data_IF_750372106216
#
_entry.id   IF_750372106216
#
_cell.length_a   1.000
_cell.length_b   1.000
_cell.length_c   1.000
_cell.angle_alpha   90.00
_cell.angle_beta   90.00
_cell.angle_gamma   90.00
#
_symmetry.space_group_name_H-M   'P 1'
#
loop_
_entity.id
_entity.type
_entity.pdbx_description
1 polymer ?
#
# COMPACT_ATOMS: atom_id res chain seq x y z
N UNK A 1 -22.18 -27.51 -4.07
CA UNK A 1 -21.94 -26.89 -2.64
C UNK A 1 -20.66 -26.36 -2.98
N UNK A 2 -19.02 -27.26 -2.93
CA UNK A 2 -18.25 -26.69 -3.12
C UNK A 2 -17.45 -25.78 -3.99
N UNK A 3 -18.04 -25.79 -5.59
CA UNK A 3 -17.73 -24.08 -6.00
C UNK A 3 -18.85 -23.00 -5.29
N UNK A 4 -19.89 -23.62 -5.10
CA UNK A 4 -20.58 -21.86 -4.09
C UNK A 4 -19.80 -21.24 -3.50
N UNK A 5 -19.09 -22.01 -2.29
CA UNK A 5 -18.59 -21.85 -0.92
C UNK A 5 -17.04 -21.26 -1.57
N UNK A 6 -16.23 -21.74 -2.81
CA UNK A 6 -15.28 -21.01 -3.17
C UNK A 6 -15.68 -19.63 -4.11
N UNK A 7 -16.57 -19.55 -4.51
CA UNK A 7 -16.94 -18.21 -4.85
C UNK A 7 -17.65 -17.34 -3.83
N UNK A 8 -17.75 -17.31 -2.53
CA UNK A 8 -18.00 -16.60 -1.76
C UNK A 8 -17.17 -16.64 -0.73
N UNK A 9 -16.41 -16.95 -0.47
CA UNK A 9 -14.52 -16.74 -0.45
C UNK A 9 -13.89 -16.20 -1.44
N UNK A 10 -13.72 -15.99 -2.43
CA UNK A 10 -13.28 -15.06 -3.29
C UNK A 10 -14.25 -13.66 -3.55
N UNK A 11 -15.26 -13.58 -3.07
CA UNK A 11 -15.61 -12.01 -2.66
C UNK A 11 -15.60 -11.42 -1.68
N UNK A 12 -15.54 -12.39 -0.42
CA UNK A 12 -15.11 -11.90 0.78
C UNK A 12 -13.52 -11.67 0.78
N UNK A 13 -12.95 -12.24 0.15
CA UNK A 13 -11.23 -11.91 0.06
C UNK A 13 -11.00 -10.96 -0.58
N UNK A 14 -11.44 -10.70 -2.01
CA UNK A 14 -11.71 -9.19 -2.97
C UNK A 14 -12.35 -8.40 -2.17
N UNK A 15 -13.35 -7.87 -1.04
CA UNK A 15 -14.38 -6.90 -0.03
C UNK A 15 -12.63 -6.82 0.71
N UNK A 16 -12.38 -7.92 1.35
CA UNK A 16 -11.42 -7.55 2.10
C UNK A 16 -10.24 -6.71 1.98
N UNK A 17 -9.81 -6.84 0.93
CA UNK A 17 -8.16 -6.54 0.28
C UNK A 17 -8.42 -5.24 -0.18
N UNK A 18 -9.96 -4.79 -0.35
CA UNK A 18 -9.99 -3.73 -1.42
C UNK A 18 -10.33 -2.99 -0.37
N UNK A 19 -10.61 -2.91 0.97
CA UNK A 19 -10.77 -2.24 2.01
C UNK A 19 -9.44 -2.02 2.90
N UNK A 20 -8.40 -2.98 2.77
CA UNK A 20 -7.12 -2.60 3.15
C UNK A 20 -6.10 -2.07 2.20
N UNK A 21 -6.33 -1.63 1.21
CA UNK A 21 -5.73 -1.19 -0.06
C UNK A 21 -6.26 0.04 0.43
N UNK A 22 -7.61 0.51 0.34
CA UNK A 22 -8.56 1.80 0.60
C UNK A 22 -7.54 2.17 1.88
N UNK A 23 -7.82 1.75 2.97
CA UNK A 23 -6.70 2.38 4.25
C UNK A 23 -5.32 2.70 3.96
N UNK A 24 -4.56 1.57 3.21
CA UNK A 24 -2.96 1.72 3.24
C UNK A 24 -2.51 3.24 1.90
N UNK A 25 -3.75 3.30 0.71
CA UNK A 25 -3.62 4.36 -0.20
C UNK A 25 -3.63 5.94 0.70
N UNK A 26 -4.61 6.04 1.54
CA UNK A 26 -4.55 7.04 2.41
C UNK A 26 -3.61 7.24 3.18
N UNK A 27 -3.06 6.33 4.20
CA UNK A 27 -1.90 6.38 4.87
C UNK A 27 -0.55 6.63 3.85
N UNK A 28 -0.11 6.31 3.04
CA UNK A 28 0.77 6.30 1.94
C UNK A 28 0.56 8.07 1.54
N UNK A 29 -0.48 8.24 1.38
CA UNK A 29 -0.89 9.67 0.67
C UNK A 29 -0.25 10.49 1.29
N UNK A 30 -0.97 10.64 3.13
CA UNK A 30 -1.13 10.92 4.12
C UNK A 30 0.87 11.11 4.48
N UNK A 31 1.22 9.86 4.35
CA UNK A 31 2.95 10.09 4.66
C UNK A 31 3.43 11.32 3.59
N UNK A 32 3.41 10.65 2.01
CA UNK A 32 3.84 11.63 1.04
C UNK A 32 3.18 13.12 0.90
N UNK A 33 2.16 13.61 1.70
CA UNK A 33 2.00 14.94 1.96
C UNK A 33 2.67 15.12 2.81
N UNK A 34 2.71 14.35 3.70
CA UNK A 34 3.73 15.21 5.49
C UNK A 34 4.93 15.53 4.66
N UNK A 35 6.00 14.38 4.16
CA UNK A 35 7.07 14.42 3.41
C UNK A 35 7.17 15.97 2.48
N UNK A 36 6.16 15.98 1.61
CA UNK A 36 6.84 17.29 0.94
C UNK A 36 6.02 18.37 1.72
N UNK A 37 5.08 18.38 2.58
CA UNK A 37 5.07 19.70 3.62
C UNK A 37 6.29 19.99 4.61
N UNK A 38 7.14 19.02 4.49
CA UNK A 38 8.36 19.43 5.81
C UNK A 38 9.38 19.89 4.77
N UNK A 39 9.44 19.18 3.41
CA UNK A 39 10.45 19.66 2.37
C UNK A 39 10.43 21.27 1.92
N UNK A 40 9.26 21.35 1.85
CA UNK A 40 8.75 22.70 1.24
C UNK A 40 8.77 23.96 2.59
N UNK A 41 8.44 23.31 3.64
CA UNK A 41 8.89 24.49 4.66
C UNK A 41 9.97 24.86 4.91
N UNK A 42 10.77 23.63 4.71
CA UNK A 42 12.53 24.02 5.20
C UNK A 42 13.39 24.82 4.11
N UNK A 43 12.64 24.44 2.98
CA UNK A 43 13.44 25.71 1.81
C UNK A 43 12.81 27.00 2.14
N UNK A 44 11.74 27.17 2.21
CA UNK A 44 11.02 28.35 2.34
C UNK A 44 11.88 29.45 3.24
N UNK A 45 11.66 30.60 2.41
CA UNK A 45 12.62 32.11 2.97
C UNK A 45 11.32 32.57 3.05
N UNK A 46 11.26 33.66 4.04
CA UNK A 46 10.15 34.22 4.65
C UNK A 46 9.50 35.15 4.71
N UNK A 47 9.96 35.32 3.33
CA UNK A 47 8.71 36.51 2.48
C UNK A 47 7.81 36.38 2.10
N UNK A 48 6.97 37.04 2.24
CA UNK A 48 5.41 36.87 2.30
C UNK A 48 4.79 36.03 0.84
N UNK A 49 4.97 36.79 -0.10
CA UNK A 49 4.59 36.57 -1.61
C UNK A 49 5.08 34.58 -1.84
N UNK A 50 6.17 34.28 -1.20
CA UNK A 50 6.99 32.69 -1.59
C UNK A 50 6.12 32.03 -0.52
N UNK A 51 5.80 32.41 0.77
CA UNK A 51 5.20 31.59 1.64
C UNK A 51 3.30 31.16 0.95
N UNK A 52 2.28 32.42 0.44
CA UNK A 52 1.17 32.51 -0.09
C UNK A 52 1.44 31.19 -1.68
N UNK A 53 2.46 31.47 -2.59
CA UNK A 53 2.31 30.53 -3.85
C UNK A 53 2.61 29.23 -3.27
N UNK A 54 3.34 29.19 -2.15
CA UNK A 54 4.19 27.66 -1.51
C UNK A 54 2.84 26.93 -0.69
N UNK A 55 2.18 27.61 0.65
CA UNK A 55 0.75 27.62 0.60
C UNK A 55 -0.82 26.62 -0.35
N UNK A 56 -0.90 27.68 -1.58
CA UNK A 56 -1.00 26.88 -2.44
C UNK A 56 -1.13 26.42 -3.07
N UNK A 57 -0.06 25.87 -3.48
CA UNK A 57 0.22 24.30 -4.09
C UNK A 57 0.46 23.64 -3.37
N UNK A 58 0.54 23.73 -2.62
CA UNK A 58 0.72 22.58 -1.24
C UNK A 58 -0.79 21.82 -0.98
N UNK A 59 -2.33 22.93 -1.34
CA UNK A 59 -3.38 22.97 -0.92
C UNK A 59 -3.66 22.28 -1.93
N UNK A 60 -3.56 22.67 -3.12
CA UNK A 60 -3.35 22.42 -4.66
C UNK A 60 -3.06 20.90 -4.94
N UNK A 61 -1.99 20.62 -4.33
CA UNK A 61 -1.80 19.21 -4.24
C UNK A 61 -2.70 17.97 -3.84
N UNK A 62 -2.67 18.55 -2.00
CA UNK A 62 -3.63 17.95 -1.39
C UNK A 62 -5.02 17.63 -1.84
N UNK A 63 -5.76 18.71 -2.65
CA UNK A 63 -7.28 18.88 -3.18
C UNK A 63 -7.03 17.12 -4.32
N UNK A 64 -5.97 17.91 -5.34
CA UNK A 64 -6.02 16.72 -6.51
C UNK A 64 -5.34 15.35 -6.06
N UNK A 65 -4.66 15.14 -5.24
CA UNK A 65 -4.20 13.55 -4.51
C UNK A 65 -5.84 12.69 -4.05
N UNK A 66 -6.77 13.38 -4.47
CA UNK A 66 -8.02 12.76 -3.51
C UNK A 66 -8.59 11.81 -4.65
N UNK A 67 -8.27 12.86 -5.91
CA UNK A 67 -9.58 11.96 -7.26
C UNK A 67 -8.49 11.24 -8.12
N UNK A 68 -7.04 11.54 -8.02
CA UNK A 68 -6.09 10.50 -8.91
C UNK A 68 -6.21 9.36 -7.98
N UNK A 69 -6.26 9.24 -7.02
CA UNK A 69 -5.97 8.33 -5.78
C UNK A 69 -7.16 7.99 -5.90
N UNK A 70 -8.43 7.85 -6.24
CA UNK A 70 -9.82 7.42 -6.52
C UNK A 70 -9.84 6.92 -8.08
N UNK A 71 -9.17 7.12 -9.06
CA UNK A 71 -9.13 6.82 -10.40
C UNK A 71 -7.76 5.51 -10.09
N UNK A 72 -6.91 5.57 -9.66
CA UNK A 72 -6.41 4.56 -8.73
C UNK A 72 -6.98 3.04 -8.20
N UNK A 73 -7.51 3.36 -7.68
CA UNK A 73 -8.77 2.80 -6.63
C UNK A 73 -9.57 1.57 -7.29
N UNK A 74 -10.22 2.33 -8.12
CA UNK A 74 -11.66 2.41 -9.36
C UNK A 74 -10.26 1.22 -10.35
N UNK A 75 -9.48 1.63 -10.95
CA UNK A 75 -8.66 0.23 -11.59
C UNK A 75 -8.01 -0.62 -10.69
N UNK A 76 -7.55 -1.06 -9.64
CA UNK A 76 -7.42 -1.35 -8.75
C UNK A 76 -8.44 -2.43 -8.50
N UNK A 77 -9.58 -2.33 -7.78
CA UNK A 77 -10.83 -3.13 -7.72
C UNK A 77 -10.99 -3.95 -8.04
N UNK A 78 -11.37 -3.52 -9.92
CA UNK A 78 -11.50 -4.04 -10.95
C UNK A 78 -10.40 -5.12 -11.87
N UNK A 79 -9.16 -4.76 -11.14
CA UNK A 79 -7.85 -5.66 -11.73
C UNK A 79 -8.05 -6.92 -10.74
N UNK A 80 -8.16 -6.41 -9.27
CA UNK A 80 -8.45 -7.75 -8.18
C UNK A 80 -9.27 -8.77 -7.80
N UNK A 81 -10.85 -7.89 -8.63
CA UNK A 81 -11.88 -9.06 -8.72
C UNK A 81 -11.69 -10.36 -9.54
N UNK A 82 -11.10 -9.71 -11.00
CA UNK A 82 -10.50 -10.57 -12.04
C UNK A 82 -9.94 -11.51 -11.63
N UNK A 83 -8.71 -10.60 -10.43
CA UNK A 83 -7.34 -11.59 -10.15
C UNK A 83 -7.87 -12.90 -8.85
N UNK A 84 -9.19 -12.36 -8.64
CA UNK A 84 -9.27 -13.16 -7.14
C UNK A 84 -10.27 -14.75 -8.00
N UNK A 85 -11.18 -14.15 -9.13
CA UNK A 85 -12.49 -14.93 -9.40
C UNK A 85 -11.27 -16.31 -10.65
N UNK A 86 -10.47 -15.69 -11.17
CA UNK A 86 -9.86 -16.75 -12.19
C UNK A 86 -8.60 -17.79 -10.98
N UNK A 87 -9.07 -17.97 -9.36
CA UNK A 87 -8.44 -19.01 -8.87
C UNK A 87 -9.69 -20.47 -8.52
N UNK A 88 -8.68 -21.49 -8.89
CA UNK A 88 -9.49 -22.49 -8.87
C UNK A 88 -9.13 -23.47 -7.68
N UNK A 89 -8.52 -23.18 -6.55
CA UNK A 89 -8.64 -23.63 -5.49
C UNK A 89 -8.37 -22.63 -4.32
N UNK A 90 -9.02 -23.29 -3.40
CA UNK A 90 -8.75 -22.36 -1.58
C UNK A 90 -7.58 -21.90 -1.43
N UNK A 91 -6.23 -22.92 -1.76
CA UNK A 91 -4.64 -22.65 -1.53
C UNK A 91 -4.04 -21.23 -2.51
N UNK A 92 -4.67 -21.19 -3.86
CA UNK A 92 -4.84 -20.41 -4.66
C UNK A 92 -5.04 -19.37 -4.31
N UNK A 93 -6.35 -19.25 -3.67
CA UNK A 93 -7.02 -18.08 -3.16
C UNK A 93 -6.43 -17.15 -2.46
N UNK A 94 -5.73 -18.26 -1.46
CA UNK A 94 -5.16 -17.51 0.01
C UNK A 94 -3.53 -17.24 -0.65
N UNK A 95 -2.82 -17.95 -1.49
CA UNK A 95 -1.94 -17.07 -1.96
C UNK A 95 -1.55 -16.15 -2.65
N UNK A 96 -2.44 -15.89 -3.61
CA UNK A 96 -3.29 -14.67 -3.83
C UNK A 96 -3.40 -13.51 -3.08
N UNK A 97 -4.51 -13.70 -1.88
CA UNK A 97 -4.84 -13.02 -0.78
C UNK A 97 -3.17 -12.03 -0.02
N UNK A 98 -2.49 -13.15 0.20
CA UNK A 98 -1.31 -13.05 1.35
C UNK A 98 -0.39 -12.29 0.23
N UNK A 99 0.10 -12.72 -1.61
CA UNK A 99 0.55 -11.79 -2.57
C UNK A 99 0.12 -10.23 -2.13
N UNK A 100 -1.01 -10.28 -2.15
CA UNK A 100 -1.52 -8.84 -2.24
C UNK A 100 -1.22 -8.03 -1.28
N UNK A 101 -1.64 -8.88 0.07
CA UNK A 101 -1.18 -7.89 1.37
C UNK A 101 0.13 -7.47 1.05
N UNK A 102 1.22 -8.54 0.38
CA UNK A 102 2.65 -8.06 0.87
C UNK A 102 2.85 -7.04 0.09
N UNK A 103 2.17 -6.95 -0.91
CA UNK A 103 2.15 -5.39 -2.16
C UNK A 103 2.02 -4.63 -1.15
N UNK A 104 0.42 -4.26 -1.07
CA UNK A 104 0.35 -3.59 0.00
C UNK A 104 1.38 -2.96 1.17
N UNK A 105 1.93 -3.58 1.51
CA UNK A 105 2.52 -3.61 3.13
C UNK A 105 3.59 -2.65 2.17
N UNK A 106 4.43 -3.39 0.78
CA UNK A 106 5.47 -2.59 0.26
C UNK A 106 5.36 -1.12 0.02
N UNK A 107 3.69 -1.12 -0.71
CA UNK A 107 3.38 0.62 -0.80
C UNK A 107 3.62 1.34 0.87
N UNK A 108 3.12 0.52 1.70
CA UNK A 108 3.26 1.28 2.84
C UNK A 108 4.96 2.13 3.70
N UNK A 109 5.22 1.08 3.11
CA UNK A 109 6.91 0.70 3.15
C UNK A 109 8.11 1.67 2.97
N UNK A 110 6.99 2.02 1.44
CA UNK A 110 7.89 3.82 0.56
C UNK A 110 7.34 4.41 1.13
N UNK A 111 5.85 4.73 1.63
CA UNK A 111 5.42 5.96 2.12
C UNK A 111 6.30 6.38 3.29
N UNK A 112 6.40 5.46 4.16
CA UNK A 112 7.17 5.80 5.47
C UNK A 112 8.60 5.90 5.36
N UNK A 113 8.84 5.16 4.54
CA UNK A 113 10.43 5.23 4.46
C UNK A 113 10.59 6.99 3.73
N UNK A 114 10.07 7.51 2.50
CA UNK A 114 10.10 8.59 2.44
C UNK A 114 10.23 9.44 3.22
N UNK A 115 9.04 9.78 4.19
CA UNK A 115 8.48 10.42 5.25
C UNK A 115 10.09 10.12 6.46
N UNK A 116 9.88 9.21 6.74
CA UNK A 116 11.22 8.67 7.42
C UNK A 116 12.62 9.58 6.72
N UNK A 117 13.15 9.44 5.94
CA UNK A 117 13.88 9.87 5.08
C UNK A 117 13.88 11.40 5.46
N UNK A 118 12.75 12.25 5.03
CA UNK A 118 12.94 13.26 4.90
C UNK A 118 12.81 13.86 6.31
N UNK A 119 12.18 13.18 7.57
CA UNK A 119 11.99 13.73 8.55
C UNK A 119 13.58 13.80 9.35
N UNK A 120 14.32 12.65 9.08
CA UNK A 120 15.50 12.78 9.59
C UNK A 120 15.89 13.80 8.50
N UNK A 121 16.54 13.35 7.61
CA UNK A 121 17.50 14.94 7.11
C UNK A 121 17.04 16.14 7.90
N UNK A 122 15.89 16.77 7.99
CA UNK A 122 15.75 17.97 8.83
C UNK A 122 15.87 17.74 10.35
N UNK A 123 16.07 16.52 10.91
CA UNK A 123 16.87 16.80 12.00
C UNK A 123 15.45 16.29 13.48
N UNK A 124 14.37 15.88 12.53
CA UNK A 124 13.08 16.18 13.33
C UNK A 124 12.71 14.82 13.45
N UNK A 125 13.42 13.57 13.19
CA UNK A 125 13.35 12.49 13.70
C UNK A 125 14.56 11.38 13.23
N UNK A 126 15.05 10.69 14.71
CA UNK A 126 16.08 10.33 14.93
C UNK A 126 15.95 8.83 14.24
N UNK A 127 17.00 8.26 14.48
CA UNK A 127 17.39 6.59 14.05
C UNK A 127 15.86 5.39 14.54
N UNK A 128 15.20 5.99 15.49
CA UNK A 128 14.50 5.30 16.19
C UNK A 128 12.94 5.56 14.79
N UNK A 129 12.73 6.05 14.59
CA UNK A 129 11.70 6.49 13.51
C UNK A 129 11.81 5.34 12.60
N UNK A 130 13.31 4.89 11.91
CA UNK A 130 12.98 3.52 11.27
C UNK A 130 12.32 2.75 11.59
N UNK A 131 12.39 2.29 13.12
CA UNK A 131 11.60 1.18 13.24
C UNK A 131 10.46 0.41 12.19
N UNK A 132 9.67 1.59 11.52
CA UNK A 132 8.07 1.61 11.34
C UNK A 132 8.25 0.97 10.00
N UNK A 133 9.21 1.55 9.24
CA UNK A 133 9.44 1.35 7.46
C UNK A 133 10.53 -0.39 7.74
N UNK A 134 11.12 -0.23 9.14
CA UNK A 134 11.62 -2.23 8.92
C UNK A 134 10.95 -3.02 9.38
N UNK A 135 10.00 -2.60 9.84
CA UNK A 135 8.91 -3.86 10.53
C UNK A 135 8.44 -4.34 9.71
N UNK A 136 7.31 -3.46 8.49
CA UNK A 136 6.66 -3.12 7.37
C UNK A 136 7.96 -3.96 6.31
N UNK A 137 9.01 -4.03 6.20
CA UNK A 137 9.42 -4.46 5.17
C UNK A 137 9.66 -6.19 5.26
N UNK A 138 9.93 -6.50 7.13
CA UNK A 138 10.08 -7.62 7.85
C UNK A 138 8.68 -8.38 7.48
N UNK A 139 7.16 -7.48 7.59
CA UNK A 139 6.10 -8.13 6.96
C UNK A 139 6.07 -7.93 5.93
N UNK A 140 6.58 -7.78 4.72
CA UNK A 140 6.53 -7.81 3.41
C UNK A 140 6.81 -8.86 3.21
N UNK A 141 8.35 -9.18 3.72
CA UNK A 141 9.42 -10.79 3.16
C UNK A 141 8.61 -11.43 3.77
N UNK A 142 8.36 -11.39 5.12
CA UNK A 142 7.64 -12.98 5.46
C UNK A 142 6.15 -13.09 4.68
N UNK A 143 5.03 -12.24 4.59
CA UNK A 143 4.08 -12.31 3.58
C UNK A 143 4.49 -12.72 2.13
N UNK A 144 5.49 -12.23 1.52
CA UNK A 144 6.07 -12.93 0.34
C UNK A 144 6.88 -14.60 0.53
N UNK A 145 7.32 -14.62 1.17
CA UNK A 145 7.48 -16.05 1.69
C UNK A 145 6.41 -17.18 1.83
N UNK A 146 5.54 -16.36 2.91
CA UNK A 146 4.01 -17.21 2.79
C UNK A 146 3.53 -17.88 1.76
N UNK A 147 3.34 -16.58 0.69
CA UNK A 147 2.77 -16.69 -0.81
C UNK A 147 3.84 -17.65 -1.61
N UNK A 148 4.87 -17.56 -1.39
CA UNK A 148 5.51 -18.34 -2.31
C UNK A 148 5.43 -19.96 -2.01
N UNK A 149 5.19 -20.23 -0.63
CA UNK A 149 5.24 -21.58 0.33
C UNK A 149 4.02 -22.20 -0.19
N UNK A 150 2.49 -21.43 -0.16
CA UNK A 150 1.49 -21.74 -0.38
C UNK A 150 1.23 -21.85 -1.76
N UNK A 151 1.81 -21.61 -2.60
CA UNK A 151 1.89 -22.09 -4.36
C UNK A 151 2.39 -23.28 -4.37
N UNK A 152 3.43 -23.24 -3.88
CA UNK A 152 4.48 -24.32 -3.91
C UNK A 152 4.00 -25.93 -3.20
N UNK A 153 2.59 -25.58 -2.61
CA UNK A 153 1.73 -26.87 -2.07
C UNK A 153 0.67 -26.83 -3.14
N UNK A 154 0.43 -25.25 -3.50
CA UNK A 154 -0.78 -25.89 -4.57
C UNK A 154 -0.35 -26.62 -5.49
N UNK A 155 1.06 -26.71 -6.04
CA UNK A 155 1.17 -27.79 -7.12
C UNK A 155 2.09 -29.01 -7.23
N UNK A 156 1.66 -29.47 -5.87
CA UNK A 156 2.77 -30.75 -5.47
C UNK A 156 2.17 -31.62 -6.37
N UNK A 157 2.78 -32.75 -6.79
CA UNK A 157 3.06 -33.84 -7.93
C UNK A 157 1.61 -34.45 -7.95
N UNK A 158 0.53 -34.31 -8.65
CA UNK A 158 -0.25 -35.52 -8.83
C UNK A 158 1.06 -36.49 -9.51
N UNK A 159 1.27 -37.70 -7.97
CA UNK A 159 1.60 -38.72 -8.39
C UNK A 159 0.43 -39.56 -9.42
N UNK A 160 1.58 -39.72 -10.35
CA UNK A 160 1.49 -40.76 -11.56
C UNK A 160 1.95 -42.19 -10.62
#
# INVERSE_FOLDING_TARGET
>A
MKAASQYILAYLLWALTTALIVVAALLVRNALIGSLTMATIAGLDMNAPGAFDTSMRLRTMGAWSYPILGIILVVLVVFLEHYYRTALSILQLLARFVRVAAFTVIALFVGHLILFLTSHSLGTMGWSGALLPAAELAAAALLFGLSAWLRGRSNGPTSA
#
